data_IF_657492678332
#
_entry.id   IF_657492678332
#
_cell.length_a   1.000
_cell.length_b   1.000
_cell.length_c   1.000
_cell.angle_alpha   90.00
_cell.angle_beta   90.00
_cell.angle_gamma   90.00
#
_symmetry.space_group_name_H-M   'P 1'
#
loop_
_entity.id
_entity.type
_entity.pdbx_description
1 polymer ?
#
# COMPACT_ATOMS: atom_id res chain seq x y z
N UNK A 1 -49.89 37.74 -21.97
CA UNK A 1 -48.56 37.85 -22.10
C UNK A 1 -48.15 38.85 -21.04
N UNK A 2 -46.61 38.61 -20.22
CA UNK A 2 -46.09 37.41 -20.28
C UNK A 2 -46.07 37.61 -18.36
N UNK A 3 -45.78 36.21 -18.02
CA UNK A 3 -45.23 35.77 -16.54
C UNK A 3 -43.28 36.23 -17.28
N UNK A 4 -43.08 37.49 -15.50
CA UNK A 4 -42.05 37.45 -14.99
C UNK A 4 -41.29 36.41 -14.61
N UNK A 5 -40.22 35.89 -14.40
CA UNK A 5 -40.21 34.57 -13.68
C UNK A 5 -38.62 35.20 -13.47
N UNK A 6 -38.30 35.12 -11.90
CA UNK A 6 -36.92 36.00 -11.61
C UNK A 6 -36.27 34.27 -11.29
N UNK A 7 -35.00 34.23 -12.24
CA UNK A 7 -33.89 32.67 -11.68
C UNK A 7 -32.76 33.65 -11.11
N UNK A 8 -32.65 33.08 -9.60
CA UNK A 8 -31.86 33.59 -9.09
C UNK A 8 -30.85 32.43 -9.09
N UNK A 9 -29.71 32.01 -9.76
CA UNK A 9 -28.84 30.95 -9.74
C UNK A 9 -28.53 30.95 -8.55
N UNK A 10 -28.80 29.79 -7.90
CA UNK A 10 -27.79 29.54 -6.26
C UNK A 10 -26.63 29.16 -6.54
N UNK A 11 -25.66 29.67 -6.72
CA UNK A 11 -24.36 29.18 -6.93
C UNK A 11 -24.04 28.26 -5.58
N UNK A 12 -24.22 26.51 -5.64
CA UNK A 12 -24.49 25.66 -4.56
C UNK A 12 -22.42 25.46 -5.32
N UNK A 13 -21.74 25.96 -4.83
CA UNK A 13 -20.58 25.72 -4.11
C UNK A 13 -20.13 24.38 -3.40
N UNK A 14 -19.78 23.54 -4.72
CA UNK A 14 -19.67 22.40 -4.53
C UNK A 14 -18.61 22.31 -3.47
N UNK A 15 -18.63 22.09 -1.94
CA UNK A 15 -17.74 21.88 -1.53
C UNK A 15 -16.80 20.46 -1.53
N UNK A 16 -16.35 20.35 -2.48
CA UNK A 16 -15.57 19.27 -2.53
C UNK A 16 -15.11 18.73 -0.74
N UNK A 17 -15.04 17.78 -0.42
CA UNK A 17 -14.44 17.13 1.00
C UNK A 17 -13.28 16.73 0.36
N UNK A 18 -12.13 17.89 0.99
CA UNK A 18 -10.83 17.73 0.79
C UNK A 18 -10.57 16.86 1.83
N UNK A 19 -10.94 15.69 2.33
CA UNK A 19 -10.36 14.50 3.09
C UNK A 19 -10.53 13.19 2.00
N UNK A 20 -9.46 13.04 0.85
CA UNK A 20 -9.24 11.83 -0.13
C UNK A 20 -7.82 11.10 0.45
N UNK A 21 -7.65 11.02 1.89
CA UNK A 21 -6.23 11.02 2.17
C UNK A 21 -6.62 9.27 1.98
N UNK A 22 -7.41 8.52 1.92
CA UNK A 22 -8.08 6.94 1.47
C UNK A 22 -7.43 7.10 0.37
N UNK A 23 -6.81 7.19 -0.56
CA UNK A 23 -6.13 6.82 -2.19
C UNK A 23 -5.95 5.23 -1.93
N UNK A 24 -7.27 4.04 -1.40
CA UNK A 24 -6.71 2.82 -1.45
C UNK A 24 -5.97 2.63 -2.77
N UNK A 25 -5.61 3.26 -3.42
CA UNK A 25 -4.72 2.14 -4.31
C UNK A 25 -3.26 2.89 -4.77
N UNK A 26 -2.61 3.57 -3.82
CA UNK A 26 -1.79 4.21 -3.69
C UNK A 26 -0.70 2.94 -3.04
N UNK A 27 -0.70 2.03 -3.64
CA UNK A 27 0.52 0.99 -3.33
C UNK A 27 0.64 0.27 -4.62
N UNK A 28 1.87 -0.38 -4.36
CA UNK A 28 2.70 -1.23 -5.40
C UNK A 28 2.78 -2.12 -5.05
N UNK A 29 2.74 -3.39 -5.75
CA UNK A 29 3.51 -4.83 -5.28
C UNK A 29 4.79 -4.74 -5.56
N UNK A 30 5.89 -5.13 -4.94
CA UNK A 30 7.00 -5.47 -5.56
C UNK A 30 7.11 -7.22 -5.79
N UNK A 31 7.43 -7.20 -7.22
CA UNK A 31 7.68 -8.69 -7.91
C UNK A 31 8.67 -9.19 -8.51
N UNK A 32 9.42 -9.80 -8.55
CA UNK A 32 10.55 -10.07 -9.07
C UNK A 32 10.38 -10.43 -10.53
N UNK A 33 11.45 -10.01 -11.44
CA UNK A 33 10.92 -10.30 -12.87
C UNK A 33 12.35 -10.46 -13.50
N UNK A 34 12.51 -11.57 -14.04
CA UNK A 34 13.86 -11.73 -15.09
C UNK A 34 14.28 -10.84 -15.97
N UNK A 35 15.39 -10.11 -15.82
CA UNK A 35 16.07 -9.23 -16.74
C UNK A 35 15.76 -9.99 -17.99
N UNK A 36 15.20 -9.06 -18.76
CA UNK A 36 15.02 -9.06 -20.82
C UNK A 36 16.46 -9.24 -21.46
N UNK A 37 17.11 -10.30 -22.00
CA UNK A 37 18.22 -10.08 -22.36
C UNK A 37 18.28 -8.91 -23.96
N UNK A 38 19.08 -8.02 -23.68
CA UNK A 38 19.46 -7.17 -24.56
C UNK A 38 19.98 -7.70 -25.80
N UNK A 39 19.78 -7.83 -26.97
CA UNK A 39 20.10 -8.72 -27.75
C UNK A 39 21.57 -7.59 -28.41
N UNK A 40 22.71 -8.13 -27.36
CA UNK A 40 23.61 -7.98 -27.88
C UNK A 40 25.12 -9.37 -28.06
N UNK A 41 25.36 -9.52 -29.21
CA UNK A 41 25.73 -10.66 -30.05
C UNK A 41 26.79 -11.37 -29.64
N UNK A 42 27.08 -10.40 -28.42
CA UNK A 42 28.49 -10.86 -27.94
C UNK A 42 29.05 -11.59 -26.38
N UNK A 43 27.83 -11.38 -25.79
CA UNK A 43 27.76 -12.02 -24.06
C UNK A 43 27.09 -12.84 -23.41
N UNK A 44 27.85 -14.47 -23.22
CA UNK A 44 26.83 -15.46 -22.65
C UNK A 44 26.35 -14.99 -21.71
N UNK A 45 24.82 -15.39 -21.58
CA UNK A 45 23.76 -15.01 -20.65
C UNK A 45 23.67 -14.81 -19.88
N UNK A 46 23.25 -14.50 -18.23
CA UNK A 46 23.17 -14.25 -17.06
C UNK A 46 21.50 -14.12 -17.38
N UNK A 47 21.00 -15.52 -17.16
CA UNK A 47 19.13 -15.90 -17.22
C UNK A 47 19.05 -15.89 -15.49
N UNK A 48 19.71 -15.58 -14.70
CA UNK A 48 19.76 -16.05 -12.97
C UNK A 48 19.02 -13.90 -12.06
N UNK A 49 19.49 -13.23 -13.22
CA UNK A 49 19.69 -11.79 -13.01
C UNK A 49 18.21 -11.59 -12.77
N UNK A 50 17.55 -11.31 -11.48
CA UNK A 50 16.47 -10.64 -11.10
C UNK A 50 15.88 -9.62 -10.84
N UNK A 51 15.04 -8.51 -11.23
CA UNK A 51 15.04 -7.00 -10.78
C UNK A 51 14.06 -6.99 -9.97
N UNK A 52 13.62 -6.42 -8.88
CA UNK A 52 12.54 -5.66 -8.64
C UNK A 52 11.74 -4.95 -9.11
N UNK A 53 10.28 -5.51 -9.48
CA UNK A 53 9.67 -4.35 -10.35
C UNK A 53 8.38 -4.41 -9.65
N UNK A 54 7.87 -3.00 -9.57
CA UNK A 54 6.70 -2.27 -8.60
C UNK A 54 6.00 -2.16 -10.06
N UNK A 55 4.65 -2.59 -9.46
CA UNK A 55 3.15 -2.89 -10.19
C UNK A 55 2.19 -1.95 -9.44
N UNK A 56 0.79 -1.95 -10.14
CA UNK A 56 0.09 -1.58 -9.21
C UNK A 56 -0.98 -2.25 -8.43
N UNK A 57 -0.86 -1.64 -7.29
CA UNK A 57 -1.65 -3.38 -6.10
C UNK A 57 -2.72 -3.31 -6.36
N UNK A 58 -3.63 -2.72 -7.50
CA UNK A 58 -5.12 -2.68 -7.43
C UNK A 58 -5.80 -4.08 -7.59
N UNK A 59 -5.23 -5.02 -8.10
CA UNK A 59 -5.73 -6.30 -8.80
C UNK A 59 -5.49 -7.24 -7.21
N UNK A 60 -4.34 -7.61 -6.49
CA UNK A 60 -3.98 -7.72 -5.31
C UNK A 60 -4.75 -6.90 -4.44
N UNK A 61 -4.70 -5.90 -3.95
CA UNK A 61 -6.04 -5.17 -3.07
C UNK A 61 -7.14 -5.47 -3.28
N UNK A 62 -7.92 -5.55 -4.38
CA UNK A 62 -8.94 -6.06 -4.78
C UNK A 62 -9.21 -7.70 -4.35
N UNK A 63 -8.21 -8.35 -4.40
CA UNK A 63 -8.69 -9.81 -3.90
C UNK A 63 -8.37 -9.93 -2.42
N UNK A 64 -8.04 -9.27 -1.63
CA UNK A 64 -7.88 -8.57 -0.02
C UNK A 64 -9.23 -8.61 0.45
N UNK A 65 -9.79 -7.59 -0.13
CA UNK A 65 -11.05 -7.15 0.21
C UNK A 65 -12.53 -8.36 -0.36
N UNK A 66 -12.41 -8.84 -1.68
CA UNK A 66 -13.40 -9.58 -2.21
C UNK A 66 -14.24 -10.25 -0.89
N UNK A 67 -15.06 -10.96 -1.31
CA UNK A 67 -15.87 -11.79 -0.25
C UNK A 67 -15.52 -13.07 -0.49
N UNK A 68 -13.88 -13.85 -1.45
CA UNK A 68 -14.15 -14.91 -1.40
C UNK A 68 -12.60 -15.17 -0.55
N UNK A 69 -12.72 -16.70 0.07
CA UNK A 69 -11.43 -16.88 0.63
C UNK A 69 -9.92 -17.10 -0.04
N UNK A 70 -9.29 -16.03 0.79
CA UNK A 70 -8.11 -16.12 0.41
C UNK A 70 -7.79 -14.52 -0.09
N UNK A 71 -6.37 -14.94 -0.92
CA UNK A 71 -5.95 -13.54 -1.64
C UNK A 71 -4.81 -13.74 -2.59
N UNK A 72 -4.77 -12.97 -3.91
CA UNK A 72 -3.76 -13.24 -4.92
C UNK A 72 -2.32 -13.45 -4.20
N UNK A 73 -1.10 -14.12 -4.36
CA UNK A 73 -0.08 -14.32 -4.56
C UNK A 73 0.73 -14.16 -5.36
N UNK A 74 0.48 -14.01 -6.88
CA UNK A 74 1.21 -13.90 -8.18
C UNK A 74 0.48 -12.57 -8.98
N UNK A 75 1.12 -11.63 -9.27
CA UNK A 75 1.22 -10.91 -10.67
C UNK A 75 1.47 -11.81 -11.86
N UNK A 76 1.01 -11.32 -12.63
CA UNK A 76 1.47 -12.12 -14.03
C UNK A 76 2.35 -12.76 -14.43
N UNK A 77 2.15 -14.38 -13.28
CA UNK A 77 2.23 -15.07 -13.05
C UNK A 77 4.03 -15.05 -11.91
N UNK A 78 4.47 -14.20 -10.87
CA UNK A 78 5.14 -13.24 -10.64
C UNK A 78 5.12 -13.32 -9.03
N UNK A 79 5.96 -14.02 -7.74
CA UNK A 79 5.29 -13.94 -6.65
C UNK A 79 5.27 -12.65 -5.94
N UNK A 80 4.07 -12.30 -5.38
CA UNK A 80 4.35 -11.29 -4.74
C UNK A 80 5.40 -10.98 -3.55
N UNK A 81 5.91 -9.96 -3.53
CA UNK A 81 7.50 -10.35 -2.67
C UNK A 81 7.32 -8.79 -1.32
N UNK A 82 6.32 -7.66 -1.83
CA UNK A 82 6.00 -7.00 -1.01
C UNK A 82 5.13 -6.45 -1.35
N UNK A 83 4.24 -5.26 0.06
CA UNK A 83 3.41 -4.23 -0.57
C UNK A 83 3.96 -2.84 0.28
N UNK A 84 3.97 -1.76 -0.96
CA UNK A 84 4.45 -0.44 -0.50
C UNK A 84 3.73 0.69 -0.56
N UNK A 85 2.90 1.15 0.22
CA UNK A 85 2.02 2.22 0.18
C UNK A 85 2.80 3.57 0.75
N UNK A 86 1.90 4.64 -0.10
CA UNK A 86 2.28 5.82 0.09
C UNK A 86 0.70 6.14 1.05
N UNK A 87 1.37 6.96 2.34
CA UNK A 87 -0.02 7.59 3.18
C UNK A 87 0.90 8.65 3.78
N UNK A 88 0.02 9.21 4.57
CA UNK A 88 0.46 11.01 4.95
C UNK A 88 0.65 10.70 6.70
N UNK A 89 0.24 9.02 6.71
CA UNK A 89 1.08 9.03 8.25
C UNK A 89 1.49 7.30 8.31
N UNK A 90 2.13 7.20 8.81
CA UNK A 90 2.63 5.86 9.00
C UNK A 90 2.14 4.71 9.61
N UNK A 91 1.09 5.25 10.54
CA UNK A 91 0.47 4.42 11.52
C UNK A 91 -0.92 3.62 10.57
N UNK A 92 -0.35 2.24 10.23
CA UNK A 92 -1.42 1.55 9.67
C UNK A 92 -3.29 1.43 9.91
N UNK A 93 -3.38 2.10 8.81
CA UNK A 93 -5.54 2.05 9.63
C UNK A 93 -5.86 0.86 9.47
N UNK A 94 -7.46 0.66 9.84
CA UNK A 94 -7.99 -0.58 9.70
C UNK A 94 -7.84 -1.41 8.16
N UNK A 95 -8.03 -0.78 7.49
CA UNK A 95 -8.00 -0.78 5.74
C UNK A 95 -6.28 -1.40 5.38
N UNK A 96 -5.46 -0.98 5.78
CA UNK A 96 -4.10 -1.61 5.89
C UNK A 96 -3.74 -2.58 6.52
N UNK A 97 -4.59 -3.25 7.94
CA UNK A 97 -4.35 -4.22 8.18
C UNK A 97 -4.75 -5.30 7.71
N UNK A 98 -5.76 -5.11 7.65
CA UNK A 98 -5.97 -6.05 6.17
C UNK A 98 -5.33 -6.69 5.44
N UNK A 99 -4.58 -5.47 4.51
CA UNK A 99 -3.83 -6.40 4.07
C UNK A 99 -2.61 -6.70 4.96
N UNK A 100 -2.03 -6.28 5.68
CA UNK A 100 -0.98 -6.55 6.72
C UNK A 100 -1.34 -8.64 6.78
N UNK A 101 -2.74 -8.33 7.55
CA UNK A 101 -3.06 -9.99 7.53
C UNK A 101 -2.58 -10.95 6.60
N UNK A 102 -2.29 -10.54 5.30
CA UNK A 102 -2.12 -11.60 4.35
C UNK A 102 -0.63 -12.67 4.37
N UNK A 103 0.05 -11.76 5.71
CA UNK A 103 1.47 -12.08 5.91
C UNK A 103 1.93 -11.43 4.61
N UNK A 104 1.96 -11.21 3.29
CA UNK A 104 3.20 -10.19 2.40
C UNK A 104 3.66 -8.85 3.45
N UNK A 105 5.08 -9.40 3.09
CA UNK A 105 5.52 -8.24 4.13
C UNK A 105 4.74 -6.73 3.52
N UNK A 106 4.61 -5.85 4.29
CA UNK A 106 3.72 -4.19 3.73
C UNK A 106 5.11 -3.19 4.38
N UNK A 107 4.82 -2.01 3.84
CA UNK A 107 5.53 -1.31 3.94
C UNK A 107 4.78 -0.12 3.59
N UNK A 108 5.06 1.14 4.57
CA UNK A 108 4.23 2.18 4.40
C UNK A 108 5.19 3.65 4.77
N UNK A 109 5.08 4.67 3.81
CA UNK A 109 5.80 5.72 3.91
C UNK A 109 4.75 7.01 3.40
N UNK A 110 5.54 8.18 4.12
CA UNK A 110 5.21 9.61 2.91
C UNK A 110 5.33 9.47 1.95
N UNK A 111 6.69 9.28 1.81
CA UNK A 111 7.67 9.55 0.45
C UNK A 111 8.52 8.27 -0.09
N UNK A 112 8.58 7.63 -0.71
CA UNK A 112 9.61 6.44 -0.49
C UNK A 112 10.90 6.97 -1.28
N UNK A 113 10.80 7.96 -1.90
CA UNK A 113 12.17 8.60 -2.72
C UNK A 113 12.36 9.65 -1.89
N UNK A 114 11.89 10.12 -0.82
CA UNK A 114 12.65 11.16 -0.03
C UNK A 114 13.65 10.61 0.84
N UNK A 115 15.26 10.88 0.94
CA UNK A 115 15.89 10.86 2.38
C UNK A 115 14.92 11.09 3.35
N UNK A 116 15.30 10.24 4.61
CA UNK A 116 14.64 10.13 5.89
C UNK A 116 13.78 10.26 6.13
N UNK A 117 12.70 10.04 4.85
CA UNK A 117 11.59 10.03 5.11
C UNK A 117 10.77 9.17 5.89
N UNK A 118 9.98 9.08 7.42
CA UNK A 118 9.44 8.23 7.88
C UNK A 118 9.10 6.86 7.49
N UNK A 119 9.07 5.64 7.71
CA UNK A 119 8.62 4.61 7.30
C UNK A 119 8.59 3.83 8.05
N UNK A 120 7.36 2.65 8.44
CA UNK A 120 6.88 1.23 8.63
C UNK A 120 6.98 0.39 7.62
N UNK A 121 7.62 -1.11 8.46
CA UNK A 121 7.66 -1.92 7.83
C UNK A 121 6.84 -2.92 9.00
N UNK A 122 6.03 -3.74 8.25
CA UNK A 122 5.53 -5.00 9.55
C UNK A 122 5.53 -6.06 8.13
N UNK A 123 6.32 -7.44 8.80
CA UNK A 123 6.40 -8.81 8.82
C UNK A 123 6.13 -9.93 9.51
N UNK A 124 5.85 -10.88 8.89
CA UNK A 124 5.25 -11.87 9.49
C UNK A 124 6.34 -12.72 10.06
N UNK A 125 7.03 -12.91 11.11
CA UNK A 125 8.04 -13.96 11.29
C UNK A 125 7.39 -14.92 12.57
N UNK A 126 7.72 -15.93 12.49
CA UNK A 126 7.47 -17.16 13.35
C UNK A 126 6.04 -17.25 13.69
N UNK A 127 4.87 -17.19 13.30
CA UNK A 127 3.57 -16.56 13.41
C UNK A 127 3.32 -15.04 13.79
N UNK A 128 4.36 -14.10 14.03
CA UNK A 128 3.98 -12.61 14.54
C UNK A 128 4.27 -11.84 13.50
N UNK A 129 3.25 -10.74 13.60
CA UNK A 129 3.70 -9.87 13.09
C UNK A 129 4.35 -8.42 14.03
N UNK A 130 5.86 -8.25 12.85
CA UNK A 130 6.64 -7.49 13.99
C UNK A 130 6.87 -5.81 12.99
N UNK A 131 7.03 -5.34 13.94
CA UNK A 131 7.13 -3.96 13.37
C UNK A 131 8.84 -3.41 13.08
N UNK A 132 9.18 -2.99 11.94
CA UNK A 132 10.24 -2.07 11.78
C UNK A 132 10.19 -0.69 11.25
N UNK A 133 10.97 0.13 12.21
CA UNK A 133 10.21 1.67 12.11
C UNK A 133 11.48 2.41 12.25
N UNK A 134 11.29 3.31 11.46
CA UNK A 134 12.61 4.27 10.75
C UNK A 134 12.25 5.77 10.72
N UNK A 135 12.54 6.71 11.42
CA UNK A 135 11.85 7.74 11.42
C UNK A 135 12.34 8.55 12.90
N UNK A 136 11.72 9.94 12.77
CA UNK A 136 11.59 10.54 14.71
C UNK A 136 10.92 9.13 15.04
N UNK A 137 11.20 9.58 16.58
CA UNK A 137 10.29 9.25 17.48
C UNK A 137 8.71 9.45 17.70
N UNK A 138 8.02 7.94 17.38
CA UNK A 138 6.80 8.67 17.41
C UNK A 138 5.98 9.27 18.57
N UNK A 139 4.88 9.95 18.30
CA UNK A 139 4.23 10.28 19.37
C UNK A 139 3.50 9.64 20.53
N UNK A 140 3.93 9.59 21.73
CA UNK A 140 2.78 8.99 22.85
C UNK A 140 1.79 7.94 21.95
N UNK A 141 0.68 8.96 21.33
CA UNK A 141 -0.40 8.73 20.86
C UNK A 141 -0.47 7.65 19.63
N UNK A 142 0.02 7.80 18.85
CA UNK A 142 0.29 7.12 17.91
C UNK A 142 1.47 5.73 18.32
N UNK A 143 2.13 5.82 18.63
CA UNK A 143 3.21 4.23 19.39
C UNK A 143 1.98 4.00 20.09
N UNK A 144 1.13 4.39 21.01
CA UNK A 144 -0.08 3.40 21.64
C UNK A 144 -1.07 2.89 20.70
N UNK A 145 -0.95 3.46 19.67
CA UNK A 145 -2.23 3.39 18.34
C UNK A 145 -1.03 2.06 17.86
N UNK A 146 -0.66 2.02 17.09
CA UNK A 146 0.36 0.90 16.98
C UNK A 146 0.23 -0.40 17.41
N UNK A 147 0.65 -0.07 18.60
CA UNK A 147 0.87 -1.10 20.05
C UNK A 147 -0.63 -2.09 19.54
N UNK A 148 -1.61 -1.07 19.84
CA UNK A 148 -2.93 -1.54 19.95
C UNK A 148 -3.57 -2.36 18.47
N UNK A 149 -2.79 -2.10 17.90
CA UNK A 149 -3.24 -2.70 16.06
C UNK A 149 -2.40 -3.85 16.12
N UNK A 150 -0.86 -3.92 16.67
CA UNK A 150 0.08 -5.33 16.38
C UNK A 150 -0.89 -6.07 17.23
N UNK A 151 -1.27 -5.81 18.59
CA UNK A 151 -1.65 -6.92 19.44
C UNK A 151 -2.92 -7.72 18.69
N UNK A 152 -3.63 -6.81 18.20
CA UNK A 152 -5.39 -7.38 17.46
C UNK A 152 -4.79 -8.20 16.31
N UNK A 153 -3.79 -7.69 15.93
CA UNK A 153 -2.86 -8.66 14.29
C UNK A 153 -2.54 -9.75 15.14
N UNK A 154 -2.00 -9.48 15.94
CA UNK A 154 -1.06 -11.25 16.54
C UNK A 154 -1.83 -12.06 17.23
N UNK A 155 -3.16 -11.54 17.86
CA UNK A 155 -3.89 -12.30 18.53
C UNK A 155 -5.33 -13.04 17.60
N UNK A 156 -5.18 -12.63 16.54
CA UNK A 156 -5.80 -13.06 15.70
C UNK A 156 -5.14 -14.21 14.52
N UNK A 157 -3.64 -14.06 14.40
CA UNK A 157 -3.16 -14.37 13.37
C UNK A 157 -2.59 -16.16 14.27
#
# INVERSE_FOLDING_TARGET
>A
MKKLWVLIAAISGVYSPAYADDNIADCEVVIARPVEPVEDDTKQRSTDAMIATFVPAGAFVFSVFDTKPGHLEQIDGHKIRALMCVRASVIPTEFDLKLIQTGIPFYISPDFDTPNSPMLGVEKKDGKFEVIYSGEKLSKEDQALLDLRMEVLNAQG
#
